data_IF_485864113921
#
_entry.id   IF_485864113921
#
_cell.length_a   1.000
_cell.length_b   1.000
_cell.length_c   1.000
_cell.angle_alpha   90.00
_cell.angle_beta   90.00
_cell.angle_gamma   90.00
#
_symmetry.space_group_name_H-M   'P 1'
#
loop_
_entity.id
_entity.type
_entity.pdbx_description
1 polymer ?
#
# COMPACT_ATOMS: atom_id res chain seq x y z
N UNK A 1 12.82 30.02 -17.14
CA UNK A 1 13.53 31.43 -16.99
C UNK A 1 12.46 32.63 -16.74
N UNK A 2 11.43 32.94 -17.48
CA UNK A 2 10.99 34.18 -17.58
C UNK A 2 9.86 33.83 -16.23
N UNK A 3 9.54 32.70 -16.34
CA UNK A 3 8.31 32.09 -15.03
C UNK A 3 9.20 32.43 -13.58
N UNK A 4 10.42 32.06 -13.50
CA UNK A 4 11.76 31.78 -12.34
C UNK A 4 11.93 32.85 -11.87
N UNK A 5 12.23 34.25 -12.65
CA UNK A 5 12.22 35.71 -12.33
C UNK A 5 10.81 36.40 -11.73
N UNK A 6 10.10 35.77 -12.48
CA UNK A 6 8.01 36.86 -12.42
C UNK A 6 7.92 36.39 -10.85
N UNK A 7 8.09 34.71 -10.24
CA UNK A 7 7.95 34.49 -8.77
C UNK A 7 8.87 35.26 -8.28
N UNK A 8 10.32 35.16 -8.49
CA UNK A 8 11.08 36.15 -7.45
C UNK A 8 11.02 37.51 -6.92
N UNK A 9 10.45 38.21 -8.46
CA UNK A 9 10.01 39.41 -8.08
C UNK A 9 8.90 39.63 -7.50
N UNK A 10 7.90 38.84 -7.57
CA UNK A 10 6.76 38.69 -6.64
C UNK A 10 7.26 38.19 -5.12
N UNK A 11 8.00 37.00 -4.94
CA UNK A 11 8.63 36.57 -3.53
C UNK A 11 9.36 38.25 -2.40
N UNK A 12 10.39 38.45 -3.31
CA UNK A 12 10.98 39.95 -2.95
C UNK A 12 9.62 40.89 -2.44
N UNK A 13 9.00 41.29 -3.38
CA UNK A 13 8.15 42.40 -3.37
C UNK A 13 6.60 42.01 -2.01
N UNK A 14 6.49 41.34 -1.66
CA UNK A 14 5.65 40.02 -1.05
C UNK A 14 5.65 40.15 -0.06
N UNK A 15 6.80 39.38 0.23
CA UNK A 15 7.39 38.20 1.38
C UNK A 15 9.12 38.09 1.15
N UNK A 16 9.39 39.60 1.73
CA UNK A 16 10.92 39.94 1.87
C UNK A 16 11.94 39.21 2.46
N UNK A 17 10.75 38.68 3.18
CA UNK A 17 11.64 37.90 4.42
C UNK A 17 11.91 35.95 4.20
N UNK A 18 11.48 35.67 2.52
CA UNK A 18 11.14 34.46 2.19
C UNK A 18 11.87 34.10 1.33
N UNK A 19 13.59 33.64 1.33
CA UNK A 19 14.32 33.74 -0.11
C UNK A 19 13.91 32.65 -0.67
N UNK A 20 14.07 33.12 -1.97
CA UNK A 20 13.89 32.27 -3.41
C UNK A 20 15.30 31.71 -3.40
N UNK A 21 15.33 30.42 -2.92
CA UNK A 21 16.65 29.60 -2.81
C UNK A 21 17.14 28.98 -4.19
N UNK A 22 16.31 28.74 -4.93
CA UNK A 22 16.40 27.95 -6.29
C UNK A 22 15.18 28.42 -7.73
N UNK A 23 15.23 27.76 -7.97
CA UNK A 23 14.34 27.06 -9.87
C UNK A 23 15.10 25.86 -10.48
N UNK A 24 14.31 24.85 -10.51
CA UNK A 24 14.50 23.64 -11.28
C UNK A 24 13.77 24.33 -12.76
N UNK A 25 14.78 24.58 -13.84
CA UNK A 25 14.38 24.67 -14.64
C UNK A 25 14.15 23.34 -15.82
N UNK A 26 12.55 23.24 -16.62
CA UNK A 26 12.13 22.48 -17.53
C UNK A 26 13.36 21.69 -18.61
N UNK A 27 13.99 20.27 -17.80
CA UNK A 27 14.95 19.34 -18.99
C UNK A 27 13.90 18.63 -19.34
N UNK A 28 13.98 18.18 -20.58
CA UNK A 28 13.23 17.16 -21.48
C UNK A 28 14.58 16.11 -21.27
N UNK A 29 15.73 16.01 -20.95
CA UNK A 29 16.09 14.62 -20.65
C UNK A 29 15.74 14.10 -19.32
N UNK A 30 15.45 14.99 -18.72
CA UNK A 30 14.56 14.35 -17.11
C UNK A 30 13.58 13.56 -17.06
N UNK A 31 13.07 13.74 -17.90
CA UNK A 31 11.50 13.08 -18.78
C UNK A 31 11.09 11.77 -17.62
N UNK A 32 10.57 11.91 -17.08
CA UNK A 32 9.94 10.21 -16.39
C UNK A 32 8.80 9.74 -17.36
N UNK A 33 8.29 8.31 -17.52
CA UNK A 33 7.89 8.25 -18.65
C UNK A 33 6.22 8.22 -17.92
N UNK A 34 5.21 8.61 -18.22
CA UNK A 34 3.70 7.86 -17.51
C UNK A 34 3.53 6.65 -17.60
N UNK A 35 3.40 5.91 -17.21
CA UNK A 35 2.31 4.22 -17.25
C UNK A 35 0.92 4.71 -17.16
N UNK A 36 0.38 3.49 -17.46
CA UNK A 36 -1.72 3.70 -17.59
C UNK A 36 -2.23 4.33 -15.62
N UNK A 37 -1.32 3.73 -14.76
CA UNK A 37 -1.75 3.70 -13.61
C UNK A 37 -0.35 4.58 -12.46
N UNK A 38 0.06 5.58 -13.18
CA UNK A 38 0.99 6.35 -12.24
C UNK A 38 2.61 6.23 -13.13
N UNK A 39 3.97 6.39 -12.26
CA UNK A 39 4.78 6.42 -13.04
C UNK A 39 5.80 5.39 -13.40
N UNK A 40 6.44 4.96 -14.05
CA UNK A 40 7.14 3.80 -14.28
C UNK A 40 8.03 3.04 -13.23
N UNK A 41 8.16 1.99 -12.46
CA UNK A 41 8.85 1.56 -11.74
C UNK A 41 10.21 1.77 -11.63
N UNK A 42 10.55 1.49 -10.21
CA UNK A 42 12.34 1.49 -10.83
C UNK A 42 12.70 -0.18 -10.81
N UNK A 43 11.54 -0.73 -11.05
CA UNK A 43 11.59 -2.14 -11.38
C UNK A 43 11.48 -2.60 -12.98
N UNK A 44 10.78 -1.54 -13.48
CA UNK A 44 10.16 -1.57 -14.50
C UNK A 44 11.48 -1.00 -15.75
N UNK A 45 12.47 0.54 -14.96
CA UNK A 45 13.25 0.82 -15.73
C UNK A 45 14.28 1.51 -14.19
N UNK A 46 15.42 0.22 -14.05
CA UNK A 46 15.90 0.95 -12.39
C UNK A 46 16.84 1.98 -13.36
N UNK A 47 16.80 2.73 -12.24
CA UNK A 47 17.51 4.51 -12.42
C UNK A 47 19.48 3.91 -12.33
N UNK A 48 19.71 4.43 -13.65
CA UNK A 48 21.27 4.39 -14.25
C UNK A 48 21.96 5.22 -13.22
N UNK A 49 23.02 5.05 -12.71
CA UNK A 49 23.72 5.97 -12.12
C UNK A 49 24.14 7.15 -13.27
N UNK A 50 24.34 7.13 -14.53
CA UNK A 50 24.34 8.63 -15.15
C UNK A 50 23.03 9.48 -14.89
N UNK A 51 21.91 8.88 -15.06
CA UNK A 51 20.72 9.42 -14.85
C UNK A 51 20.21 10.21 -13.29
N UNK A 52 21.19 9.48 -12.39
CA UNK A 52 21.70 10.27 -10.46
C UNK A 52 22.34 11.10 -10.92
N UNK A 53 23.35 10.93 -11.47
CA UNK A 53 23.91 12.33 -11.76
C UNK A 53 23.84 13.45 -12.69
N UNK A 54 22.84 13.29 -13.55
CA UNK A 54 22.35 14.19 -14.43
C UNK A 54 21.21 15.23 -13.42
N UNK A 55 20.31 14.24 -13.13
CA UNK A 55 19.43 14.70 -11.65
C UNK A 55 20.54 15.26 -10.27
N UNK A 56 21.47 14.91 -10.19
CA UNK A 56 22.15 16.03 -9.52
C UNK A 56 22.31 17.05 -9.48
N UNK A 57 23.37 17.36 -10.72
CA UNK A 57 23.37 17.87 -11.75
C UNK A 57 22.56 19.52 -11.58
N UNK A 58 21.31 18.83 -12.06
CA UNK A 58 20.13 19.75 -12.23
C UNK A 58 19.63 20.16 -11.43
N UNK A 59 20.05 19.56 -9.88
CA UNK A 59 19.75 20.14 -8.75
C UNK A 59 20.56 21.67 -8.19
N UNK A 60 21.85 20.96 -8.01
CA UNK A 60 23.30 21.71 -7.93
C UNK A 60 23.44 23.30 -8.68
N UNK A 61 22.91 22.80 -10.12
CA UNK A 61 22.88 24.01 -11.03
C UNK A 61 21.47 25.06 -10.64
N UNK A 62 20.30 24.40 -10.41
CA UNK A 62 18.99 25.19 -10.23
C UNK A 62 18.44 25.76 -8.80
N UNK A 63 19.57 25.07 -7.67
CA UNK A 63 19.20 25.49 -6.28
C UNK A 63 20.89 25.45 -5.44
N UNK A 64 20.56 27.01 -4.97
CA UNK A 64 21.57 27.32 -3.76
C UNK A 64 21.72 26.24 -2.43
N UNK A 65 22.32 25.11 -3.05
CA UNK A 65 22.31 24.00 -1.95
C UNK A 65 23.13 24.61 -0.53
N UNK A 66 24.19 25.40 -1.00
CA UNK A 66 25.08 25.85 0.19
C UNK A 66 24.52 26.90 1.24
N UNK A 67 23.38 27.44 0.62
CA UNK A 67 22.68 28.27 1.67
C UNK A 67 21.80 27.67 1.58
N UNK A 68 21.07 26.85 1.31
CA UNK A 68 20.00 25.77 2.06
C UNK A 68 20.57 24.94 3.16
N UNK A 69 21.78 24.33 3.33
CA UNK A 69 22.36 24.21 4.29
C UNK A 69 22.74 24.84 5.52
N UNK A 70 23.50 26.05 5.09
CA UNK A 70 23.54 27.50 5.69
C UNK A 70 22.22 27.37 6.63
N UNK A 71 21.50 28.20 5.80
CA UNK A 71 20.36 28.76 6.64
C UNK A 71 19.03 27.89 7.22
N UNK A 72 19.44 27.01 6.54
CA UNK A 72 17.81 26.02 7.01
C UNK A 72 18.53 24.79 8.19
N UNK A 73 19.67 25.07 8.79
CA UNK A 73 19.65 24.30 10.38
C UNK A 73 19.14 24.21 11.21
N UNK A 74 18.39 23.56 11.47
CA UNK A 74 16.86 23.65 12.60
C UNK A 74 17.69 22.34 13.75
N UNK A 75 17.82 23.08 14.94
CA UNK A 75 17.95 22.24 15.92
C UNK A 75 16.31 21.41 15.50
N UNK A 76 16.73 20.26 15.01
CA UNK A 76 15.38 18.89 15.71
C UNK A 76 15.35 19.10 17.39
N UNK A 77 14.30 19.14 17.21
CA UNK A 77 14.06 18.89 19.12
C UNK A 77 14.81 17.63 18.63
N UNK A 78 15.20 17.35 20.42
CA UNK A 78 15.13 15.47 20.25
C UNK A 78 13.54 14.99 20.18
N UNK A 79 13.69 14.52 19.02
CA UNK A 79 12.51 13.50 18.81
C UNK A 79 12.71 12.41 19.74
N UNK A 80 11.78 12.40 21.04
CA UNK A 80 12.17 11.28 22.07
C UNK A 80 12.33 9.85 21.08
N UNK A 81 13.66 9.49 21.19
CA UNK A 81 13.55 8.16 20.30
C UNK A 81 12.17 7.25 20.62
N UNK A 82 11.37 7.08 19.87
CA UNK A 82 9.92 6.61 19.96
C UNK A 82 10.27 5.22 20.25
N UNK A 83 10.45 4.68 21.91
CA UNK A 83 11.02 3.25 21.66
C UNK A 83 9.63 3.10 22.09
N UNK A 84 9.73 1.77 20.92
CA UNK A 84 8.60 1.21 20.27
C UNK A 84 7.94 0.85 21.42
N UNK A 85 6.78 1.36 21.66
CA UNK A 85 6.00 1.47 23.09
C UNK A 85 6.40 -0.05 23.74
N UNK A 86 7.35 0.50 24.40
CA UNK A 86 8.08 -0.57 24.93
C UNK A 86 7.08 -2.19 24.82
N UNK A 87 7.17 -3.09 23.93
CA UNK A 87 6.72 -3.89 23.75
C UNK A 87 6.55 -4.72 24.97
N UNK A 88 5.29 -4.53 26.12
CA UNK A 88 5.54 -4.78 27.25
C UNK A 88 5.03 -6.40 26.67
N UNK A 89 5.75 -7.28 27.48
CA UNK A 89 5.95 -8.73 26.41
C UNK A 89 5.19 -9.20 25.40
N UNK A 90 5.62 -8.72 24.14
CA UNK A 90 5.36 -9.66 22.96
C UNK A 90 5.95 -10.78 23.50
N UNK A 91 5.29 -11.56 23.07
CA UNK A 91 5.10 -12.87 23.05
C UNK A 91 5.88 -13.70 22.18
N UNK A 92 7.08 -13.53 22.90
CA UNK A 92 8.44 -13.90 21.74
C UNK A 92 8.26 -14.85 20.99
N UNK A 93 7.59 -15.85 20.61
CA UNK A 93 7.25 -16.40 19.71
C UNK A 93 7.10 -15.58 17.90
N UNK A 94 7.97 -15.66 17.23
CA UNK A 94 8.19 -15.27 15.95
C UNK A 94 6.88 -15.66 15.08
N UNK A 95 6.17 -14.72 14.54
CA UNK A 95 4.92 -15.59 13.42
C UNK A 95 5.49 -14.97 12.19
N UNK A 96 5.22 -16.01 11.62
CA UNK A 96 6.00 -16.51 10.30
C UNK A 96 4.49 -15.51 9.24
N UNK A 97 4.63 -14.52 8.25
CA UNK A 97 3.68 -13.60 7.38
C UNK A 97 4.12 -13.80 6.29
N UNK A 98 3.27 -14.45 5.34
CA UNK A 98 3.40 -14.85 3.96
C UNK A 98 3.05 -13.09 3.36
N UNK A 99 4.44 -12.62 2.70
CA UNK A 99 3.86 -11.18 1.84
C UNK A 99 4.23 -11.39 0.13
N UNK A 100 2.84 -11.11 -0.52
CA UNK A 100 3.13 -11.18 -1.84
C UNK A 100 3.97 -10.08 -2.32
N UNK A 101 4.97 -10.11 -2.99
CA UNK A 101 6.43 -9.18 -3.43
C UNK A 101 6.68 -9.68 -5.23
N UNK A 102 6.01 -9.29 -5.58
CA UNK A 102 6.50 -8.84 -7.47
C UNK A 102 5.91 -7.88 -7.72
N UNK A 103 6.07 -7.92 -9.53
CA UNK A 103 5.50 -7.04 -10.50
C UNK A 103 3.81 -6.59 -10.48
N UNK A 104 3.46 -7.49 -9.99
CA UNK A 104 1.82 -7.62 -9.28
C UNK A 104 0.75 -7.14 -8.13
N UNK A 105 2.31 -7.41 -7.26
CA UNK A 105 1.98 -6.44 -5.45
C UNK A 105 3.31 -6.47 -5.64
N UNK A 106 3.47 -4.92 -5.70
CA UNK A 106 4.38 -3.69 -5.27
C UNK A 106 4.35 -2.89 -4.79
N UNK A 107 3.24 -2.21 -4.06
CA UNK A 107 2.62 -1.12 -3.00
C UNK A 107 3.07 -1.70 -1.64
N UNK A 108 3.65 -1.01 -1.13
CA UNK A 108 3.86 -1.41 0.32
C UNK A 108 4.59 -0.24 0.86
N UNK A 109 4.61 0.28 1.93
CA UNK A 109 4.61 1.32 2.79
C UNK A 109 6.11 0.36 3.73
N UNK A 110 7.14 0.77 3.23
CA UNK A 110 8.29 0.18 3.87
C UNK A 110 8.31 0.36 5.60
N UNK A 111 7.79 1.86 6.17
CA UNK A 111 7.09 1.76 7.65
C UNK A 111 6.07 0.45 8.13
N UNK A 112 5.27 -0.11 7.49
CA UNK A 112 4.15 -0.77 7.49
C UNK A 112 5.22 -2.59 7.66
N UNK A 113 5.66 -2.86 6.59
CA UNK A 113 6.66 -3.89 6.67
C UNK A 113 7.84 -3.85 8.02
N UNK A 114 8.45 -2.23 8.64
CA UNK A 114 9.32 -2.04 9.67
C UNK A 114 8.32 -2.71 10.08
N UNK A 115 7.38 -2.14 10.66
CA UNK A 115 6.05 -2.28 12.50
C UNK A 115 5.55 -3.98 12.39
N UNK A 116 5.74 -4.51 11.29
CA UNK A 116 5.38 -5.62 11.18
C UNK A 116 6.51 -6.62 12.04
N UNK A 117 8.00 -6.43 11.45
CA UNK A 117 8.96 -7.27 12.20
C UNK A 117 9.52 -6.67 13.28
N UNK A 118 9.05 -5.33 13.81
CA UNK A 118 9.17 -5.03 15.16
C UNK A 118 8.09 -5.58 16.04
N UNK A 119 6.63 -6.00 15.58
CA UNK A 119 5.95 -6.79 16.56
C UNK A 119 6.11 -8.34 16.45
N UNK A 120 7.41 -8.52 15.67
CA UNK A 120 7.24 -10.10 16.01
C UNK A 120 6.86 -10.73 14.67
N UNK A 121 6.80 -10.51 13.67
CA UNK A 121 6.11 -10.98 12.12
C UNK A 121 7.77 -11.12 11.95
N UNK A 122 7.67 -12.43 11.64
CA UNK A 122 8.78 -13.25 10.01
C UNK A 122 8.25 -12.86 9.00
N UNK A 123 8.41 -11.89 8.23
CA UNK A 123 8.22 -11.87 6.58
C UNK A 123 8.51 -12.93 5.57
N UNK A 124 7.83 -13.78 5.16
CA UNK A 124 8.12 -14.55 4.25
C UNK A 124 7.15 -14.16 2.72
N UNK A 125 8.62 -13.16 1.92
CA UNK A 125 7.97 -12.85 0.74
C UNK A 125 7.60 -14.17 -0.24
N UNK A 126 6.77 -13.74 -1.08
CA UNK A 126 6.80 -14.72 -2.57
C UNK A 126 6.10 -14.23 -3.22
N UNK A 127 6.26 -14.77 -4.61
CA UNK A 127 5.86 -13.71 -5.97
C UNK A 127 4.28 -14.81 -6.60
N UNK A 128 3.31 -14.58 -6.41
CA UNK A 128 2.40 -14.55 -6.69
C UNK A 128 2.07 -15.25 -8.41
N UNK A 129 2.71 -14.35 -9.16
CA UNK A 129 3.22 -14.89 -10.39
C UNK A 129 3.94 -16.30 -10.94
N UNK A 130 4.85 -16.34 -9.99
CA UNK A 130 6.00 -17.23 -9.93
C UNK A 130 5.69 -18.86 -9.31
N UNK A 131 5.62 -18.55 -8.16
CA UNK A 131 5.54 -19.61 -7.11
C UNK A 131 4.17 -19.97 -6.70
N UNK A 132 4.28 -21.45 -6.82
CA UNK A 132 2.95 -22.32 -6.85
C UNK A 132 2.28 -22.97 -5.73
N UNK A 133 3.28 -22.43 -4.64
CA UNK A 133 2.89 -22.36 -3.13
C UNK A 133 3.41 -21.77 -2.23
N UNK A 134 2.36 -21.51 -0.84
CA UNK A 134 2.72 -20.46 -0.27
C UNK A 134 4.08 -21.09 0.75
N UNK A 135 4.74 -20.00 1.24
CA UNK A 135 6.12 -20.13 2.14
C UNK A 135 5.38 -21.10 3.42
N UNK A 136 6.33 -21.99 3.88
CA UNK A 136 5.83 -23.00 5.13
C UNK A 136 5.64 -22.50 6.08
N UNK A 137 4.65 -22.77 6.50
CA UNK A 137 4.41 -22.63 8.20
C UNK A 137 4.04 -21.60 8.48
N UNK A 138 3.09 -20.53 7.33
CA UNK A 138 2.65 -19.07 7.75
C UNK A 138 1.59 -19.25 8.50
N UNK A 139 1.23 -18.43 9.13
CA UNK A 139 0.34 -18.05 10.26
C UNK A 139 -0.45 -16.86 9.63
N UNK A 140 -0.08 -16.17 8.72
CA UNK A 140 -0.84 -14.10 8.27
C UNK A 140 -0.59 -14.70 6.37
N UNK A 141 -1.36 -13.91 6.01
CA UNK A 141 -1.35 -13.63 4.67
C UNK A 141 -1.52 -12.02 4.07
N UNK A 142 -0.52 -11.65 3.92
CA UNK A 142 -0.54 -10.00 2.89
C UNK A 142 -0.52 -10.30 1.97
N UNK A 143 -1.55 -9.48 0.93
CA UNK A 143 -1.70 -9.08 -0.22
C UNK A 143 -1.95 -7.42 -0.41
N UNK A 144 -0.71 -7.03 -0.71
CA UNK A 144 -0.32 -5.52 -0.64
C UNK A 144 -1.29 -4.85 -2.13
N UNK A 145 -0.85 -3.87 -2.53
CA UNK A 145 -1.23 -3.30 -3.78
C UNK A 145 -0.22 -3.81 -4.88
N UNK A 146 -0.89 -3.38 -6.24
CA UNK A 146 0.29 -3.56 -7.24
C UNK A 146 -0.88 -3.27 -8.65
N UNK A 147 -0.45 -4.52 -9.61
CA UNK A 147 -0.45 -4.24 -10.98
C UNK A 147 -1.15 -5.51 -11.35
N UNK A 148 -2.15 -6.12 -10.42
CA UNK A 148 -2.99 -7.37 -10.84
C UNK A 148 -3.49 -8.00 -12.40
N UNK A 149 -3.74 -6.93 -12.57
CA UNK A 149 -4.57 -6.15 -14.33
C UNK A 149 -3.37 -6.40 -15.23
N UNK A 150 -2.30 -6.42 -15.15
CA UNK A 150 -0.93 -6.59 -16.11
C UNK A 150 -0.57 -7.78 -16.06
N UNK A 151 -0.92 -8.53 -15.12
CA UNK A 151 -0.45 -9.66 -14.79
C UNK A 151 -1.89 -10.97 -14.79
N UNK A 152 -3.24 -10.81 -15.27
CA UNK A 152 -4.13 -11.71 -15.28
C UNK A 152 -3.72 -12.50 -15.54
N UNK A 153 -3.16 -13.09 -16.63
CA UNK A 153 -3.35 -14.17 -17.34
C UNK A 153 -1.92 -15.52 -16.68
N UNK A 154 -1.15 -15.12 -15.78
CA UNK A 154 0.15 -15.74 -15.29
C UNK A 154 -0.58 -15.75 -13.96
N UNK A 155 -1.32 -14.63 -13.39
CA UNK A 155 -2.02 -14.87 -12.23
C UNK A 155 -2.76 -16.23 -12.06
N UNK A 156 -3.62 -16.18 -13.23
CA UNK A 156 -5.06 -16.93 -13.49
C UNK A 156 -4.59 -18.63 -14.17
N UNK A 157 -3.47 -18.52 -14.21
CA UNK A 157 -2.46 -19.44 -14.69
C UNK A 157 -1.88 -20.15 -13.86
N UNK A 158 -2.12 -19.55 -12.34
CA UNK A 158 -1.28 -20.35 -11.48
C UNK A 158 -2.07 -21.40 -10.01
N UNK A 159 -2.96 -21.99 -10.66
CA UNK A 159 -4.13 -22.77 -10.32
C UNK A 159 -3.39 -23.12 -8.95
N UNK A 160 -2.78 -23.40 -8.73
CA UNK A 160 -1.89 -24.24 -7.49
C UNK A 160 -1.67 -23.39 -6.52
N UNK A 161 -1.35 -22.18 -6.83
CA UNK A 161 -0.97 -21.03 -5.69
C UNK A 161 -2.69 -20.38 -5.47
N UNK A 162 -3.32 -20.36 -6.50
CA UNK A 162 -4.82 -20.00 -6.30
C UNK A 162 -5.54 -20.98 -4.89
N UNK A 163 -5.01 -22.20 -5.36
CA UNK A 163 -5.89 -23.36 -4.31
C UNK A 163 -5.25 -23.02 -2.83
N UNK A 164 -4.62 -23.06 -2.90
CA UNK A 164 -3.67 -22.43 -1.88
C UNK A 164 -3.72 -21.39 -0.91
N UNK A 165 -4.21 -20.60 -1.68
CA UNK A 165 -4.14 -18.93 -0.82
C UNK A 165 -5.86 -19.12 -0.46
N UNK A 166 -6.96 -20.20 -1.32
CA UNK A 166 -8.34 -20.04 -0.98
C UNK A 166 -8.20 -21.48 0.43
N UNK A 167 -7.09 -22.37 -0.02
CA UNK A 167 -7.51 -23.00 1.37
C UNK A 167 -6.87 -22.90 2.54
N UNK A 168 -5.78 -21.99 2.61
CA UNK A 168 -5.50 -21.16 3.73
C UNK A 168 -6.81 -20.50 4.64
N UNK A 169 -7.13 -19.68 3.69
CA UNK A 169 -8.83 -18.50 4.23
C UNK A 169 -9.62 -19.42 4.72
N UNK A 170 -9.84 -20.48 4.28
CA UNK A 170 -10.79 -21.34 4.68
C UNK A 170 -10.89 -22.01 5.50
N UNK A 171 -10.25 -22.66 5.84
CA UNK A 171 -9.33 -22.87 7.24
C UNK A 171 -9.05 -22.26 8.27
N UNK A 172 -9.13 -21.14 8.31
CA UNK A 172 -9.19 -19.61 9.61
C UNK A 172 -7.80 -19.15 9.21
N UNK A 173 -7.16 -19.27 8.00
CA UNK A 173 -5.92 -18.44 8.11
C UNK A 173 -6.34 -16.66 7.89
N UNK A 174 -5.90 -16.44 8.92
CA UNK A 174 -5.72 -14.72 8.36
C UNK A 174 -5.59 -14.19 7.10
N UNK A 175 -6.06 -13.37 6.62
CA UNK A 175 -5.65 -12.79 5.21
C UNK A 175 -6.55 -11.31 5.22
N UNK A 176 -5.11 -10.13 4.96
CA UNK A 176 -5.18 -8.83 4.76
C UNK A 176 -4.61 -8.78 2.91
N UNK A 177 -5.83 -7.94 2.27
CA UNK A 177 -5.61 -7.80 1.14
C UNK A 177 -5.75 -6.48 1.20
N UNK A 178 -5.26 -5.13 -0.10
CA UNK A 178 -5.17 -4.08 -0.78
C UNK A 178 -5.37 -3.79 -1.99
N UNK A 179 -6.04 -2.84 -2.02
CA UNK A 179 -6.56 -2.88 -3.38
C UNK A 179 -6.41 -4.13 -4.89
N UNK A 180 -4.96 -3.86 -5.57
CA UNK A 180 -4.58 -4.88 -6.02
C UNK A 180 -4.57 -6.31 -5.49
N UNK A 181 -4.24 -6.62 -4.20
CA UNK A 181 -4.56 -7.75 -3.75
C UNK A 181 -5.94 -8.16 -3.38
N UNK A 182 -6.69 -7.11 -3.35
CA UNK A 182 -8.47 -7.32 -2.96
C UNK A 182 -8.72 -7.56 -4.60
N UNK A 183 -8.33 -6.98 -5.33
CA UNK A 183 -9.10 -7.55 -6.79
C UNK A 183 -8.66 -9.24 -6.62
N UNK A 184 -7.48 -9.35 -6.75
CA UNK A 184 -6.67 -10.82 -6.82
C UNK A 184 -7.95 -11.89 -5.63
N UNK A 185 -8.32 -11.11 -4.89
CA UNK A 185 -9.05 -12.10 -3.49
C UNK A 185 -10.30 -12.21 -4.08
N UNK A 186 -11.14 -11.56 -5.46
CA UNK A 186 -12.06 -11.38 -5.75
C UNK A 186 -12.22 -12.39 -7.17
N UNK A 187 -13.77 -13.39 -7.62
CA UNK A 187 -13.88 -14.45 -8.44
C UNK A 187 -13.17 -14.33 -9.85
N UNK A 188 -12.80 -12.98 -10.48
CA UNK A 188 -12.75 -12.73 -11.66
C UNK A 188 -11.82 -11.55 -11.62
N UNK A 189 -10.86 -10.73 -12.78
CA UNK A 189 -10.86 -9.56 -12.81
C UNK A 189 -11.06 -9.74 -14.65
N UNK A 190 -11.47 -8.55 -14.94
CA UNK A 190 -12.24 -8.11 -16.01
C UNK A 190 -11.04 -7.07 -16.20
N UNK A 191 -9.63 -7.36 -17.33
CA UNK A 191 -9.15 -6.32 -17.98
C UNK A 191 -10.03 -5.34 -18.73
N UNK A 192 -8.89 -4.29 -19.27
CA UNK A 192 -9.28 -3.11 -20.29
C UNK A 192 -9.29 -3.88 -21.06
N UNK A 193 -8.59 -4.71 -22.13
CA UNK A 193 -9.48 -5.14 -23.53
C UNK A 193 -11.00 -6.66 -23.28
N UNK A 194 -11.09 -6.12 -22.33
CA UNK A 194 -12.51 -7.03 -21.87
C UNK A 194 -12.30 -8.59 -21.80
N UNK A 195 -11.13 -9.07 -21.32
CA UNK A 195 -10.73 -10.47 -20.91
C UNK A 195 -10.81 -10.46 -19.74
N UNK A 196 -12.02 -11.20 -18.93
CA UNK A 196 -11.97 -11.86 -17.63
C UNK A 196 -11.32 -12.94 -17.57
N UNK A 197 -10.19 -13.48 -16.42
CA UNK A 197 -9.73 -14.23 -15.99
C UNK A 197 -9.98 -14.61 -14.34
N UNK A 198 -10.34 -15.98 -14.00
CA UNK A 198 -10.85 -15.84 -12.86
C UNK A 198 -9.43 -16.04 -12.27
N UNK A 199 -9.97 -15.89 -10.56
CA UNK A 199 -8.65 -15.70 -9.63
C UNK A 199 -9.20 -15.90 -8.20
N UNK A 200 -8.87 -15.97 -7.06
CA UNK A 200 -8.88 -16.67 -5.79
C UNK A 200 -10.40 -16.88 -5.54
N UNK A 201 -11.06 -15.93 -5.49
CA UNK A 201 -12.68 -15.94 -5.54
C UNK A 201 -13.35 -16.43 -4.22
N UNK A 202 -12.08 -15.60 -3.05
CA UNK A 202 -13.00 -15.99 -1.39
C UNK A 202 -13.85 -14.70 -1.17
N UNK A 203 -13.67 -13.74 -2.42
CA UNK A 203 -15.20 -12.87 -2.16
C UNK A 203 -15.75 -12.77 -3.26
N UNK A 204 -17.09 -13.28 -3.49
CA UNK A 204 -17.59 -14.21 -4.13
C UNK A 204 -18.17 -12.40 -5.36
N UNK A 205 -17.04 -11.55 -5.43
CA UNK A 205 -17.51 -10.25 -6.09
C UNK A 205 -16.50 -10.69 -7.60
N UNK A 206 -16.51 -9.79 -8.59
CA UNK A 206 -16.13 -9.49 -9.55
C UNK A 206 -15.75 -8.19 -9.65
N UNK A 207 -14.14 -7.83 -10.31
CA UNK A 207 -13.27 -6.65 -10.05
C UNK A 207 -12.95 -6.39 -11.66
N UNK A 208 -13.94 -5.43 -12.07
CA UNK A 208 -13.80 -4.68 -13.57
C UNK A 208 -12.80 -3.53 -13.55
N UNK A 209 -12.12 -3.43 -14.32
CA UNK A 209 -10.95 -1.81 -15.08
C UNK A 209 -11.65 -1.17 -15.42
N UNK A 210 -11.15 -0.24 -15.85
CA UNK A 210 -12.13 0.98 -16.17
C UNK A 210 -11.39 1.86 -16.61
N UNK A 211 -11.25 2.56 -17.90
CA UNK A 211 -10.80 3.91 -18.08
C UNK A 211 -10.73 5.01 -17.40
N UNK A 212 -11.79 5.53 -15.88
CA UNK A 212 -12.10 6.50 -15.52
C UNK A 212 -11.83 6.37 -14.40
N UNK A 213 -11.04 6.94 -13.45
CA UNK A 213 -11.02 7.53 -12.41
C UNK A 213 -11.89 6.53 -11.41
N UNK A 214 -11.79 5.88 -10.74
CA UNK A 214 -13.08 5.37 -9.84
C UNK A 214 -13.39 6.35 -8.21
N UNK A 215 -12.07 6.09 -8.04
CA UNK A 215 -11.90 6.99 -6.59
C UNK A 215 -10.13 7.29 -6.56
N UNK A 216 -10.46 8.22 -5.73
CA UNK A 216 -8.77 8.96 -5.34
C UNK A 216 -9.17 9.99 -4.65
N UNK A 217 -8.20 9.58 -3.01
CA UNK A 217 -8.17 10.41 -1.72
C UNK A 217 -7.99 9.62 -0.47
N UNK A 218 -7.46 10.66 0.08
CA UNK A 218 -7.03 10.08 1.87
C UNK A 218 -8.30 9.77 2.42
N UNK A 219 -8.04 8.77 3.14
CA UNK A 219 -8.89 8.19 4.07
C UNK A 219 -8.36 8.09 5.36
N UNK A 220 -9.24 7.50 6.23
CA UNK A 220 -9.69 6.93 7.62
C UNK A 220 -10.36 6.50 7.96
N UNK A 221 -10.47 5.07 8.14
CA UNK A 221 -11.39 3.77 8.62
C UNK A 221 -11.14 4.01 10.20
N UNK A 222 -12.37 3.69 10.71
CA UNK A 222 -13.05 3.21 11.68
C UNK A 222 -13.42 1.37 11.98
N UNK A 223 -12.80 0.78 12.34
CA UNK A 223 -13.11 -0.76 12.65
C UNK A 223 -14.70 -0.68 13.49
N UNK A 224 -15.95 -1.14 13.10
CA UNK A 224 -16.92 -1.97 13.27
C UNK A 224 -17.45 -2.69 14.28
N UNK A 225 -16.10 -4.05 13.79
CA UNK A 225 -16.21 -5.31 14.46
C UNK A 225 -14.70 -5.67 14.85
N UNK A 226 -13.85 -6.90 15.23
CA UNK A 226 -13.17 -7.35 15.51
C UNK A 226 -12.43 -7.97 14.31
N UNK A 227 -11.55 -7.25 13.96
CA UNK A 227 -10.37 -7.86 12.29
C UNK A 227 -9.30 -7.88 12.29
N UNK A 228 -8.76 -8.30 11.72
CA UNK A 228 -7.20 -8.36 11.54
C UNK A 228 -6.50 -7.21 11.88
N UNK A 229 -7.03 -6.09 11.46
CA UNK A 229 -6.34 -4.51 11.98
C UNK A 229 -6.57 -4.07 13.30
N UNK A 230 -7.49 -5.18 14.50
CA UNK A 230 -7.69 -4.61 15.39
C UNK A 230 -8.85 -4.77 16.09
N UNK A 231 -9.40 -4.49 17.47
CA UNK A 231 -10.66 -4.40 17.88
C UNK A 231 -11.37 -3.34 17.47
N UNK A 232 -12.88 -3.04 17.23
CA UNK A 232 -13.61 -2.00 16.94
C UNK A 232 -13.31 -1.23 17.76
N UNK A 233 -13.20 0.33 16.25
CA UNK A 233 -12.93 1.62 17.17
C UNK A 233 -11.46 1.72 16.71
N UNK A 234 -10.79 0.91 15.85
CA UNK A 234 -9.62 0.85 15.84
C UNK A 234 -9.25 1.42 14.50
N UNK A 235 -8.87 3.15 14.66
CA UNK A 235 -8.66 4.40 13.61
C UNK A 235 -7.42 4.33 12.49
N UNK A 236 -7.26 4.33 11.42
CA UNK A 236 -6.38 4.01 10.24
C UNK A 236 -5.83 5.33 9.42
N UNK A 237 -5.24 6.02 9.28
CA UNK A 237 -5.25 6.37 7.75
C UNK A 237 -4.72 5.77 7.07
N UNK A 238 -5.37 6.16 5.16
CA UNK A 238 -4.53 5.57 4.33
C UNK A 238 -4.98 6.87 3.03
N UNK A 239 -5.10 6.20 2.01
CA UNK A 239 -5.68 6.57 0.59
C UNK A 239 -6.11 5.65 -0.19
N UNK A 240 -6.77 5.65 -1.19
CA UNK A 240 -7.46 5.35 -2.29
C UNK A 240 -7.35 5.64 -3.18
N UNK A 241 -6.17 5.05 -4.66
CA UNK A 241 -6.64 5.33 -5.66
C UNK A 241 -6.61 4.48 -6.66
N UNK A 242 -8.11 4.00 -7.40
CA UNK A 242 -8.06 3.09 -8.44
C UNK A 242 -9.16 3.25 -9.94
N UNK A 243 -9.16 2.33 -10.75
CA UNK A 243 -9.61 2.70 -12.10
C UNK A 243 -10.58 1.45 -12.17
N UNK A 244 -11.00 0.84 -11.39
CA UNK A 244 -12.04 -0.29 -11.10
C UNK A 244 -13.47 -0.52 -10.37
N UNK A 245 -14.13 -1.02 -10.68
CA UNK A 245 -15.28 -1.27 -9.78
C UNK A 245 -15.65 -2.63 -9.47
N UNK A 246 -16.61 -3.31 -8.60
CA UNK A 246 -16.88 -4.25 -7.91
C UNK A 246 -18.45 -4.78 -8.70
N UNK A 247 -18.25 -5.93 -9.56
CA UNK A 247 -19.60 -6.47 -9.69
C UNK A 247 -20.14 -7.43 -8.97
N UNK A 248 -21.10 -7.44 -8.44
CA UNK A 248 -21.62 -8.79 -7.58
C UNK A 248 -22.65 -8.78 -6.69
N UNK A 249 -23.06 -9.24 -5.32
CA UNK A 249 -23.50 -9.08 -4.48
C UNK A 249 -22.41 -8.75 -3.46
N UNK A 250 -22.48 -7.44 -2.98
CA UNK A 250 -21.50 -7.05 -1.62
C UNK A 250 -22.28 -7.10 -0.57
N UNK A 251 -24.00 -7.62 -0.70
CA UNK A 251 -24.05 -7.90 1.32
C UNK A 251 -23.31 -9.78 1.29
N UNK A 252 -23.11 -10.21 0.75
CA UNK A 252 -22.32 -11.43 1.21
C UNK A 252 -20.92 -11.59 1.81
N UNK A 253 -20.35 -10.11 2.02
CA UNK A 253 -19.22 -9.99 2.60
C UNK A 253 -20.01 -8.84 3.77
N UNK A 254 -19.57 -8.92 5.20
CA UNK A 254 -19.49 -7.88 6.24
C UNK A 254 -18.72 -6.62 5.72
N UNK A 255 -19.33 -5.64 6.36
CA UNK A 255 -18.83 -4.57 6.69
C UNK A 255 -17.21 -4.48 7.77
N UNK A 256 -16.16 -4.35 7.39
CA UNK A 256 -15.58 -4.54 8.35
C UNK A 256 -15.11 -3.22 9.04
N UNK A 257 -15.44 -2.06 8.25
CA UNK A 257 -15.34 -0.53 8.89
C UNK A 257 -16.22 0.33 8.57
N UNK A 258 -16.29 1.34 9.13
CA UNK A 258 -16.45 3.02 8.33
C UNK A 258 -15.08 3.73 7.84
N UNK A 259 -15.76 3.91 6.67
CA UNK A 259 -14.50 5.28 6.07
C UNK A 259 -14.74 6.47 5.78
N UNK A 260 -13.93 7.86 6.45
CA UNK A 260 -14.44 8.77 5.75
C UNK A 260 -13.29 9.59 5.24
N UNK A 261 -13.89 10.65 5.01
CA UNK A 261 -12.92 11.52 3.98
C UNK A 261 -12.30 11.90 4.29
N UNK A 262 -10.99 12.95 3.96
CA UNK A 262 -10.12 14.16 4.64
C UNK A 262 -10.19 15.13 5.23
N UNK A 263 -11.79 15.37 5.48
CA UNK A 263 -12.49 16.60 6.00
C UNK A 263 -13.17 15.70 7.58
N UNK A 264 -12.61 14.61 7.50
CA UNK A 264 -13.74 13.83 8.24
C UNK A 264 -15.30 13.10 8.21
N UNK A 265 -15.96 13.77 6.73
CA UNK A 265 -17.09 13.50 6.45
C UNK A 265 -17.07 12.12 5.82
N UNK A 266 -18.74 11.80 5.72
CA UNK A 266 -19.30 10.77 5.12
C UNK A 266 -18.93 9.24 5.65
N UNK A 267 -18.93 9.02 6.86
CA UNK A 267 -18.74 7.23 7.09
C UNK A 267 -19.51 6.54 6.63
N UNK A 268 -19.01 6.06 5.72
CA UNK A 268 -19.80 5.44 5.12
C UNK A 268 -19.13 3.37 5.43
N UNK A 269 -19.81 2.49 5.51
CA UNK A 269 -19.98 1.01 5.59
C UNK A 269 -18.60 0.65 4.46
N UNK A 270 -17.52 -0.02 4.88
CA UNK A 270 -16.77 -0.50 3.69
C UNK A 270 -16.06 -1.65 4.38
N UNK A 271 -14.49 -2.02 3.21
CA UNK A 271 -13.97 -2.92 3.69
C UNK A 271 -14.87 -4.61 3.87
N UNK A 272 -13.98 -5.13 2.70
CA UNK A 272 -15.15 -6.47 3.05
C UNK A 272 -14.73 -7.89 3.98
N UNK A 273 -15.15 -8.44 4.74
CA UNK A 273 -14.92 -9.28 5.60
C UNK A 273 -15.37 -10.46 5.45
N UNK A 274 -14.51 -11.45 5.31
CA UNK A 274 -15.47 -13.14 4.98
C UNK A 274 -14.37 -13.43 5.53
N UNK A 275 -14.85 -14.28 7.15
CA UNK A 275 -14.01 -15.19 7.75
C UNK A 275 -12.90 -14.49 8.42
N UNK A 276 -11.95 -14.48 8.52
CA UNK A 276 -10.34 -14.22 9.12
C UNK A 276 -9.93 -13.13 7.86
N UNK A 277 -10.54 -13.16 6.40
CA UNK A 277 -9.77 -12.39 5.14
C UNK A 277 -10.56 -11.34 5.22
N UNK A 278 -9.93 -10.10 5.19
CA UNK A 278 -10.08 -8.72 5.41
C UNK A 278 -9.82 -8.02 3.72
N UNK A 279 -10.57 -7.56 3.18
CA UNK A 279 -10.14 -6.54 1.82
C UNK A 279 -10.63 -5.46 1.10
N UNK A 280 -9.82 -4.84 0.83
CA UNK A 280 -10.54 -3.00 0.73
C UNK A 280 -9.42 -2.72 -0.99
N UNK A 281 -9.83 -1.35 -1.25
CA UNK A 281 -8.89 -0.58 -2.49
C UNK A 281 -8.16 0.29 -1.39
N UNK A 282 -8.52 0.65 -0.15
CA UNK A 282 -7.83 1.01 0.79
C UNK A 282 -6.31 1.04 0.81
N UNK A 283 -5.69 1.78 0.67
CA UNK A 283 -3.91 1.54 1.07
C UNK A 283 -3.81 2.29 2.30
N UNK A 284 -3.46 1.44 3.72
CA UNK A 284 -3.50 1.67 4.51
C UNK A 284 -2.02 2.26 5.21
N UNK A 285 -1.65 3.69 5.90
CA UNK A 285 -0.70 3.88 6.42
C UNK A 285 -0.20 3.21 7.99
N UNK A 286 -0.08 1.98 8.40
CA UNK A 286 0.45 1.64 9.39
C UNK A 286 0.81 2.54 10.65
N UNK A 287 1.97 3.75 10.49
CA UNK A 287 2.67 4.80 10.78
C UNK A 287 1.73 5.69 11.64
N UNK A 288 0.24 5.95 10.89
CA UNK A 288 -1.03 6.57 11.39
C UNK A 288 -1.54 5.60 12.63
N UNK A 289 -1.27 5.10 13.29
CA UNK A 289 -1.43 4.03 14.63
C UNK A 289 -1.19 2.75 14.47
N UNK A 290 0.09 2.36 14.94
CA UNK A 290 1.62 1.82 15.28
C UNK A 290 0.82 0.45 15.99
N UNK A 291 -0.27 0.27 16.75
CA UNK A 291 -1.03 -0.85 17.21
C UNK A 291 -1.82 -1.65 15.76
N UNK A 292 -1.83 -1.56 14.93
CA UNK A 292 -2.02 -1.84 13.91
C UNK A 292 -1.32 -3.36 13.59
N UNK A 293 -0.33 -3.46 13.38
CA UNK A 293 0.93 -4.23 13.11
C UNK A 293 0.74 -5.22 14.51
N UNK A 294 0.72 -5.01 15.70
CA UNK A 294 0.74 -5.57 16.74
C UNK A 294 -0.71 -6.18 16.46
N UNK A 295 -1.46 -6.12 16.09
CA UNK A 295 -2.86 -6.23 16.55
C UNK A 295 -2.99 -7.58 14.84
N UNK A 296 -2.31 -7.31 14.10
CA UNK A 296 -2.31 -8.13 12.91
C UNK A 296 -1.62 -9.23 13.26
N UNK A 297 -0.13 -9.38 13.69
CA UNK A 297 0.67 -10.34 14.45
C UNK A 297 0.38 -11.15 15.07
N UNK A 298 -0.70 -10.48 16.50
CA UNK A 298 -1.08 -11.38 17.52
C UNK A 298 -2.60 -12.05 17.09
N UNK A 299 -3.18 -11.51 15.67
CA UNK A 299 -4.14 -12.61 15.13
C UNK A 299 -3.88 -13.98 14.87
N UNK A 300 -2.94 -13.31 13.71
CA UNK A 300 -2.07 -14.37 13.35
C UNK A 300 -1.61 -15.29 14.42
N UNK A 301 -1.10 -15.16 15.45
CA UNK A 301 -0.85 -15.95 16.30
C UNK A 301 -1.75 -16.61 16.76
N UNK A 302 -2.56 -15.94 17.40
CA UNK A 302 -4.32 -16.43 17.97
C UNK A 302 -4.83 -17.71 17.42
N UNK A 303 -4.86 -16.85 16.11
CA UNK A 303 -5.86 -18.01 14.67
C UNK A 303 -6.08 -19.74 14.85
N UNK A 304 -6.64 -19.88 15.24
CA UNK A 304 -6.81 -21.48 15.28
C UNK A 304 -7.22 -22.00 13.18
N UNK A 305 -5.88 -21.91 12.53
CA UNK A 305 -5.85 -23.05 11.45
C UNK A 305 -5.66 -24.37 11.50
N UNK A 306 -7.20 -24.72 10.71
CA UNK A 306 -7.47 -25.99 10.94
C UNK A 306 -6.13 -26.72 9.95
N UNK A 307 -5.53 -28.05 10.23
CA UNK A 307 -5.14 -28.77 10.11
C UNK A 307 -5.34 -29.87 9.01
N UNK A 308 -4.74 -29.46 7.79
CA UNK A 308 -5.21 -30.52 6.56
C UNK A 308 -5.36 -32.19 6.68
#
# INVERSE_FOLDING_TARGET
EGHANSLKEAMESSLPYIPVLGCLLRDKNLVIPSRHLGLVTDEDSPLQNVRIEQLATWVEEGVDLDRILRECRFNLPEVPESKPDTLKEADTNPVPVAIAMDKAFCFYYPENLRLLRETGGILKPFSPIRDEQLPGGVKGLILGGGYPELYCKELSNNRKLIKEIRNFATRGGPVYAECGGFMYLTKSITDLDGVTYPMVGIFPLKTIMSTKLESLGYREITTTGPTVLGPPGTRVRGHEFHYSYLEGDTTLAEDAYEVADRKGQGRIPQGFLMRNTLGSYIHLHWGSNTLVARNFVRYCREAKIETT
#
